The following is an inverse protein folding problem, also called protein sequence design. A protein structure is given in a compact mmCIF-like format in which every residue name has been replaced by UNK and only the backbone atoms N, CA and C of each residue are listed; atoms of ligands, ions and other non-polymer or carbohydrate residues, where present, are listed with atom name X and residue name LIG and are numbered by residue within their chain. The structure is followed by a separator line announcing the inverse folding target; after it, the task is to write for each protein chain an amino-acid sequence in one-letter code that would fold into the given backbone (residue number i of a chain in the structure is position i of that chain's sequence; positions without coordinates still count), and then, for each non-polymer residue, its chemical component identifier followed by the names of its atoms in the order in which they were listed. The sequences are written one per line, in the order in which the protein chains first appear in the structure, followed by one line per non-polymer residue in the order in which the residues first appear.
data_IF_797106079666
#
_entry.id   IF_797106079666
#
_cell.length_a   1.000
_cell.length_b   1.000
_cell.length_c   1.000
_cell.angle_alpha   90.00
_cell.angle_beta   90.00
_cell.angle_gamma   90.00
#
_symmetry.space_group_name_H-M   'P 1'
#
loop_
_entity.id
_entity.type
_entity.pdbx_description
1 polymer ?
#
# COMPACT_ATOMS: atom_id res chain seq x y z
N UNK A 1 -1.26 13.00 12.87
CA UNK A 1 -1.58 12.12 12.33
C UNK A 1 -1.82 10.86 13.28
N UNK A 2 -3.05 10.35 13.00
CA UNK A 2 -3.88 9.35 13.93
C UNK A 2 -3.42 8.06 13.34
N UNK A 3 -3.06 7.20 14.18
CA UNK A 3 -3.04 5.71 13.49
C UNK A 3 -3.99 5.24 14.20
N UNK A 4 -5.10 4.78 13.61
CA UNK A 4 -6.30 4.17 13.90
C UNK A 4 -5.95 2.75 13.57
N UNK A 5 -5.29 2.03 14.66
CA UNK A 5 -5.42 0.84 14.52
C UNK A 5 -6.12 -0.56 14.29
N UNK A 6 -7.46 0.33 14.34
CA UNK A 6 -8.39 -1.01 14.33
C UNK A 6 -9.44 0.07 12.98
N UNK A 7 -9.57 -0.42 11.64
CA UNK A 7 -10.29 0.37 10.88
C UNK A 7 -11.55 -0.50 10.86
N UNK A 8 -13.02 0.60 10.75
CA UNK A 8 -14.15 -0.20 10.76
C UNK A 8 -14.56 -0.15 9.78
N UNK A 9 -14.36 -2.10 9.72
CA UNK A 9 -14.78 -2.28 8.03
C UNK A 9 -16.28 -1.95 7.23
N UNK A 10 -17.31 -1.62 7.93
CA UNK A 10 -18.39 -1.10 7.53
C UNK A 10 -18.18 0.47 7.22
N UNK A 11 -17.57 1.58 7.32
CA UNK A 11 -16.87 2.48 7.10
C UNK A 11 -16.32 2.16 5.79
N UNK A 12 -16.17 1.05 5.46
CA UNK A 12 -15.43 1.43 3.67
C UNK A 12 -16.06 0.64 3.02
N UNK A 13 -17.55 -0.41 3.80
CA UNK A 13 -18.34 -0.91 2.81
C UNK A 13 -18.85 -0.12 1.40
N UNK A 14 -18.99 1.42 2.19
CA UNK A 14 -19.54 2.39 1.17
C UNK A 14 -18.40 3.67 0.79
N UNK A 15 -17.13 3.01 0.79
CA UNK A 15 -16.19 3.71 0.04
C UNK A 15 -15.51 3.62 -1.10
N UNK A 16 -15.04 4.03 -2.16
CA UNK A 16 -14.80 3.72 -3.81
C UNK A 16 -12.95 2.85 -3.47
N UNK A 17 -13.55 1.49 -4.28
CA UNK A 17 -12.10 1.20 -4.21
C UNK A 17 -11.66 1.58 -5.75
N UNK A 18 -10.32 2.02 -5.58
CA UNK A 18 -9.46 2.60 -6.42
C UNK A 18 -8.67 1.77 -6.94
N UNK A 19 -7.96 1.09 -5.54
CA UNK A 19 -6.90 -0.64 -6.14
C UNK A 19 -7.04 -1.14 -5.54
N UNK A 20 -6.68 -2.75 -5.39
CA UNK A 20 -6.27 -3.74 -5.49
C UNK A 20 -5.21 -4.79 -5.24
N UNK A 21 -4.74 -5.37 -5.09
CA UNK A 21 -3.56 -6.80 -4.73
C UNK A 21 -4.19 -7.37 -4.16
N UNK A 22 -3.34 -9.13 -3.74
CA UNK A 22 -3.62 -9.85 -3.19
C UNK A 22 -3.76 -9.39 -1.41
N UNK A 23 -2.90 -8.76 -1.15
CA UNK A 23 -2.34 -8.43 0.02
C UNK A 23 -2.88 -7.16 0.69
N UNK A 24 -3.20 -6.33 -0.29
CA UNK A 24 -3.22 -4.69 -0.29
C UNK A 24 -4.46 -4.13 -0.86
N UNK A 25 -5.39 -3.47 -0.59
CA UNK A 25 -6.61 -2.43 -1.49
C UNK A 25 -6.26 -0.61 -0.78
N UNK A 26 -6.58 0.16 -1.85
CA UNK A 26 -6.48 1.39 -1.42
C UNK A 26 -8.12 2.27 -1.74
N UNK A 27 -9.00 2.93 -0.61
CA UNK A 27 -10.37 2.99 -0.66
C UNK A 27 -10.25 4.55 -0.85
N UNK A 28 -10.87 5.40 -1.78
CA UNK A 28 -10.89 6.42 -1.70
C UNK A 28 -12.30 6.66 -0.55
N UNK A 29 -11.95 7.41 0.26
CA UNK A 29 -13.20 7.80 1.42
C UNK A 29 -13.73 8.77 1.79
N UNK A 30 -13.23 9.49 0.56
CA UNK A 30 -13.98 11.12 0.53
C UNK A 30 -13.28 12.47 0.89
N UNK A 31 -13.25 13.42 0.76
CA UNK A 31 -12.47 14.42 1.35
C UNK A 31 -10.99 14.65 1.26
N UNK A 32 -10.86 14.35 -0.03
CA UNK A 32 -8.94 13.97 -0.26
C UNK A 32 -8.73 13.25 0.91
N UNK A 33 -9.32 11.66 1.34
CA UNK A 33 -8.27 10.94 1.75
C UNK A 33 -8.90 9.54 1.74
N UNK A 34 -7.69 9.13 1.96
CA UNK A 34 -7.90 7.73 1.06
C UNK A 34 -7.15 6.45 2.03
N UNK A 35 -7.38 5.66 2.48
CA UNK A 35 -7.62 4.76 3.53
C UNK A 35 -6.44 3.36 2.33
N UNK A 36 -5.45 2.93 2.92
CA UNK A 36 -4.95 1.45 2.49
C UNK A 36 -5.03 0.60 3.71
N UNK A 37 -5.61 -0.54 3.05
CA UNK A 37 -5.81 -1.34 4.23
C UNK A 37 -5.19 -2.68 3.54
N UNK A 38 -4.72 -3.48 4.62
CA UNK A 38 -3.95 -4.81 4.47
C UNK A 38 -5.20 -5.41 4.66
N UNK A 39 -5.24 -6.77 3.62
CA UNK A 39 -6.48 -7.85 3.60
C UNK A 39 -5.52 -8.43 3.79
N UNK A 40 -5.37 -10.03 4.65
CA UNK A 40 -4.80 -11.04 4.73
C UNK A 40 -5.99 -11.78 5.71
N UNK A 41 -6.23 -13.03 4.49
CA UNK A 41 -7.10 -13.92 4.93
C UNK A 41 -6.98 -14.47 6.67
N UNK A 42 -8.13 -14.60 7.44
CA UNK A 42 -8.01 -15.02 8.95
C UNK A 42 -7.29 -13.89 9.93
N UNK A 43 -6.74 -12.64 9.35
CA UNK A 43 -6.78 -11.62 9.90
C UNK A 43 -7.67 -10.14 9.95
N UNK A 44 -7.81 -9.62 11.37
CA UNK A 44 -8.67 -8.21 11.01
C UNK A 44 -8.01 -7.08 10.31
N UNK A 45 -9.00 -6.37 9.41
CA UNK A 45 -8.44 -5.70 8.35
C UNK A 45 -7.59 -4.34 9.51
N UNK A 46 -6.53 -4.14 8.87
CA UNK A 46 -5.50 -3.29 9.48
C UNK A 46 -5.55 -1.81 7.91
N UNK A 47 -5.24 -0.58 8.61
CA UNK A 47 -5.00 0.06 7.44
C UNK A 47 -4.71 1.88 8.10
N UNK A 48 -4.32 2.12 7.29
CA UNK A 48 -3.52 3.57 7.98
C UNK A 48 -4.44 4.63 6.46
N UNK A 49 -5.37 5.82 7.17
CA UNK A 49 -6.50 6.42 6.79
C UNK A 49 -4.88 7.76 6.60
N UNK A 50 -4.95 8.79 5.54
CA UNK A 50 -3.84 9.65 4.82
C UNK A 50 -4.93 9.95 3.84
N UNK A 51 -4.12 11.79 4.03
CA UNK A 51 -4.75 12.59 3.03
C UNK A 51 -3.98 11.62 1.76
N UNK A 52 -4.72 13.14 0.53
CA UNK A 52 -4.56 12.72 -1.42
C UNK A 52 -2.70 12.78 -1.17
N UNK A 53 -2.42 14.36 -0.99
CA UNK A 53 -1.21 14.43 -0.48
C UNK A 53 -0.27 13.19 0.04
N UNK A 54 -0.81 13.18 1.23
CA UNK A 54 0.23 11.79 1.71
C UNK A 54 0.44 10.65 0.82
N UNK A 55 -0.80 10.20 0.30
CA UNK A 55 -0.54 8.96 -0.72
C UNK A 55 -0.02 9.93 -2.03
N UNK A 56 -0.30 10.83 -2.07
CA UNK A 56 1.27 11.12 -3.58
C UNK A 56 2.80 10.98 -3.02
N UNK A 57 3.07 11.64 -2.38
CA UNK A 57 4.45 11.51 -1.14
C UNK A 57 5.02 10.15 -0.84
N UNK A 58 3.90 9.08 -0.32
CA UNK A 58 4.37 7.70 -0.41
C UNK A 58 4.29 6.72 -1.10
N UNK A 59 3.74 7.01 -2.42
CA UNK A 59 3.43 6.82 -3.69
C UNK A 59 5.35 7.10 -4.66
N UNK A 60 5.49 8.14 -4.44
CA UNK A 60 7.47 8.57 -4.47
C UNK A 60 7.94 7.68 -3.72
N UNK A 61 7.93 8.18 -2.54
CA UNK A 61 8.58 6.72 -1.64
C UNK A 61 8.83 5.16 -2.06
N UNK A 62 7.96 5.07 -2.26
CA UNK A 62 7.59 3.35 -2.89
C UNK A 62 8.17 3.26 -4.01
N UNK A 63 8.15 3.96 -4.98
CA UNK A 63 8.61 4.36 -6.73
C UNK A 63 10.01 4.17 -6.81
N UNK A 64 10.90 5.22 -5.63
CA UNK A 64 12.02 5.03 -5.17
C UNK A 64 12.77 4.02 -4.55
N UNK A 65 12.04 2.69 -3.96
CA UNK A 65 12.23 1.67 -2.80
C UNK A 65 12.05 0.29 -3.94
N UNK A 66 11.35 0.67 -4.81
CA UNK A 66 11.11 -0.62 -5.79
C UNK A 66 12.10 -0.41 -6.79
N UNK A 67 12.61 1.09 -7.28
CA UNK A 67 13.88 0.90 -7.54
C UNK A 67 15.23 0.47 -7.89
N UNK A 68 15.36 1.00 -6.20
CA UNK A 68 16.89 0.46 -5.44
C UNK A 68 16.32 -1.41 -5.40
N UNK A 69 15.36 -2.19 -5.42
CA UNK A 69 15.33 -3.19 -5.00
C UNK A 69 15.45 -3.67 -6.74
N UNK A 70 14.89 -3.48 -7.50
CA UNK A 70 15.35 -3.80 -8.36
C UNK A 70 16.48 -4.11 -9.33
N UNK A 71 17.26 -2.83 -8.83
CA UNK A 71 18.71 -2.69 -9.30
C UNK A 71 20.13 -3.41 -8.17
N UNK A 72 19.37 -4.05 -6.82
CA UNK A 72 19.98 -5.00 -6.93
C UNK A 72 19.89 -6.38 -6.86
N UNK A 73 18.46 -6.93 -6.96
CA UNK A 73 17.94 -8.14 -7.56
C UNK A 73 19.29 -7.99 -9.04
N UNK A 74 18.97 -7.46 -10.22
CA UNK A 74 19.42 -7.67 -10.96
C UNK A 74 20.89 -7.97 -10.87
N UNK A 75 21.34 -6.90 -9.92
CA UNK A 75 22.78 -6.77 -9.71
C UNK A 75 23.14 -8.27 -9.50
N UNK A 76 22.44 -8.88 -8.60
CA UNK A 76 23.10 -10.09 -8.21
C UNK A 76 22.46 -11.65 -9.17
N UNK A 77 21.39 -11.20 -9.76
CA UNK A 77 21.35 -12.47 -11.36
C UNK A 77 22.74 -12.18 -12.04
N UNK A 78 22.83 -10.89 -12.54
CA UNK A 78 24.08 -10.49 -13.18
C UNK A 78 25.50 -11.30 -12.80
N UNK A 79 25.76 -11.50 -11.29
CA UNK A 79 27.05 -12.03 -10.86
C UNK A 79 26.90 -13.64 -10.47
N UNK A 80 25.92 -14.42 -10.85
CA UNK A 80 25.81 -15.22 -10.82
C UNK A 80 26.21 -16.30 -12.08
N UNK A 81 27.06 -16.96 -12.08
CA UNK A 81 27.41 -17.47 -13.29
C UNK A 81 26.52 -18.94 -14.14
N UNK A 82 26.33 -18.29 -15.19
CA UNK A 82 25.39 -19.81 -15.38
C UNK A 82 25.51 -21.09 -14.93
N UNK A 83 25.32 -21.41 -14.78
CA UNK A 83 25.23 -23.18 -14.42
C UNK A 83 25.49 -23.89 -15.57
#
# INVERSE_FOLDING_TARGET
MKLEQRLDRAALESARLVAESNEFAIYDVGNDTYTLVHRHEGVDWQGITISGDGLFRVGELLALAMRSLYRDVAGELSRRPRA
#
